data_IF_082922325762
#
_entry.id   IF_082922325762
#
_cell.length_a   1.000
_cell.length_b   1.000
_cell.length_c   1.000
_cell.angle_alpha   90.00
_cell.angle_beta   90.00
_cell.angle_gamma   90.00
#
_symmetry.space_group_name_H-M   'P 1'
#
loop_
_entity.id
_entity.type
_entity.pdbx_description
1 polymer ?
#
# COMPACT_ATOMS: atom_id res chain seq x y z
N UNK A 1 -30.87 -9.00 65.38
CA UNK A 1 -29.41 -8.46 65.24
C UNK A 1 -28.81 -9.10 64.05
N UNK A 2 -28.45 -7.66 62.84
CA UNK A 2 -27.59 -7.72 61.48
C UNK A 2 -26.26 -7.87 62.15
N UNK A 3 -25.48 -8.99 61.70
CA UNK A 3 -24.16 -9.05 61.11
C UNK A 3 -23.68 -9.40 59.57
N UNK A 4 -23.22 -8.80 58.78
CA UNK A 4 -23.12 -8.77 57.39
C UNK A 4 -21.47 -9.07 57.49
N UNK A 5 -21.19 -9.35 56.18
CA UNK A 5 -19.66 -9.37 55.99
C UNK A 5 -18.74 -10.15 55.99
N UNK A 6 -18.19 -11.02 55.53
CA UNK A 6 -16.67 -10.90 55.42
C UNK A 6 -16.50 -12.10 53.92
N UNK A 7 -17.04 -12.00 52.78
CA UNK A 7 -15.75 -12.28 51.64
C UNK A 7 -15.95 -11.12 50.81
N UNK A 8 -14.23 -10.82 51.08
CA UNK A 8 -13.27 -9.88 50.17
C UNK A 8 -11.79 -10.52 50.12
N UNK A 9 -11.76 -10.03 49.03
CA UNK A 9 -10.24 -10.38 48.62
C UNK A 9 -10.10 -12.45 47.52
N UNK A 10 -9.58 -12.27 46.35
CA UNK A 10 -8.65 -11.43 45.74
C UNK A 10 -9.18 -11.29 44.36
N UNK A 11 -9.34 -10.43 43.37
CA UNK A 11 -9.27 -10.06 42.01
C UNK A 11 -7.59 -9.31 41.46
N UNK A 12 -7.08 -10.86 41.80
CA UNK A 12 -5.44 -10.68 41.12
C UNK A 12 -5.58 -10.01 39.60
N UNK A 13 -5.28 -8.39 40.31
CA UNK A 13 -4.57 -7.44 39.48
C UNK A 13 -3.40 -8.14 38.14
N UNK A 14 -3.57 -8.90 37.07
CA UNK A 14 -2.88 -9.12 36.64
C UNK A 14 -3.14 -7.80 35.47
N UNK A 15 -1.56 -7.33 35.33
CA UNK A 15 -1.08 -6.56 34.51
C UNK A 15 -1.22 -7.25 32.84
N UNK A 16 -2.30 -6.82 32.31
CA UNK A 16 -1.97 -6.43 31.11
C UNK A 16 -1.27 -5.30 30.30
N UNK A 17 0.09 -5.68 30.50
CA UNK A 17 1.20 -5.19 30.18
C UNK A 17 1.39 -6.19 28.87
N UNK A 18 0.76 -5.64 27.48
CA UNK A 18 1.45 -6.63 26.66
C UNK A 18 0.09 -6.35 25.29
N UNK A 19 -0.99 -6.51 25.71
CA UNK A 19 -1.63 -6.57 24.55
C UNK A 19 -1.59 -4.95 23.66
N UNK A 20 -0.69 -4.83 23.10
CA UNK A 20 -0.26 -4.05 21.67
C UNK A 20 -1.66 -4.23 21.17
N UNK A 21 -2.77 -3.17 21.40
CA UNK A 21 -3.57 -3.06 20.49
C UNK A 21 -3.35 -3.34 19.01
N UNK A 22 -3.20 -4.59 17.99
CA UNK A 22 -2.66 -4.79 16.83
C UNK A 22 -3.71 -4.39 15.62
N UNK A 23 -4.75 -3.87 15.84
CA UNK A 23 -5.52 -3.32 15.04
C UNK A 23 -5.85 -1.62 15.84
N UNK A 24 -4.41 -0.72 15.14
CA UNK A 24 -5.38 0.84 14.56
C UNK A 24 -6.22 0.15 13.28
N UNK A 25 -7.94 0.38 13.86
CA UNK A 25 -8.65 0.61 12.81
C UNK A 25 -8.53 1.70 12.21
N UNK A 26 -7.67 1.65 11.14
CA UNK A 26 -7.27 3.09 10.91
C UNK A 26 -8.01 3.58 9.83
N UNK A 27 -8.91 4.32 9.57
CA UNK A 27 -10.20 4.70 9.50
C UNK A 27 -9.87 5.59 7.81
N UNK A 28 -8.81 4.88 7.46
CA UNK A 28 -8.08 4.41 6.30
C UNK A 28 -8.98 3.86 4.97
N UNK A 29 -9.34 5.29 3.78
CA UNK A 29 -9.61 6.46 3.24
C UNK A 29 -10.30 7.29 4.26
N UNK A 30 -10.82 6.97 5.05
CA UNK A 30 -11.93 7.90 5.34
C UNK A 30 -12.80 8.34 4.62
N UNK A 31 -13.02 9.48 4.07
CA UNK A 31 -14.22 9.90 2.88
C UNK A 31 -13.58 10.17 1.94
N UNK A 32 -12.01 9.97 1.76
CA UNK A 32 -11.39 10.31 0.31
C UNK A 32 -11.22 9.31 -0.41
N UNK A 33 -12.11 7.91 -0.73
CA UNK A 33 -12.11 7.03 -1.95
C UNK A 33 -11.83 7.64 -2.81
N UNK A 34 -13.09 8.53 -3.54
CA UNK A 34 -13.16 8.85 -4.44
C UNK A 34 -11.64 9.66 -4.66
N UNK A 35 -11.04 10.45 -4.08
CA UNK A 35 -9.36 10.91 -4.42
C UNK A 35 -8.50 10.26 -4.57
N UNK A 36 -8.58 8.82 -3.85
CA UNK A 36 -7.45 8.37 -4.04
C UNK A 36 -7.77 7.23 -5.30
N UNK A 37 -8.77 7.23 -5.64
CA UNK A 37 -8.91 6.46 -6.94
C UNK A 37 -8.67 6.99 -8.35
N UNK A 38 -9.15 8.63 -8.02
CA UNK A 38 -8.50 9.56 -9.35
C UNK A 38 -6.95 9.70 -9.09
N UNK A 39 -6.53 10.12 -7.71
CA UNK A 39 -5.17 9.75 -7.67
C UNK A 39 -4.66 8.68 -8.81
N UNK A 40 -4.95 7.47 -8.30
CA UNK A 40 -4.43 6.25 -9.08
C UNK A 40 -4.86 6.74 -10.38
N UNK A 41 -5.69 6.97 -10.68
CA UNK A 41 -6.01 7.13 -12.66
C UNK A 41 -4.78 7.90 -13.00
N UNK A 42 -4.81 9.05 -12.19
CA UNK A 42 -3.72 9.88 -12.51
C UNK A 42 -2.32 9.56 -13.04
N UNK A 43 -1.73 8.96 -11.96
CA UNK A 43 -0.56 9.00 -11.93
C UNK A 43 0.06 7.68 -12.14
N UNK A 44 -0.96 6.19 -12.26
CA UNK A 44 -0.68 4.88 -12.97
C UNK A 44 -0.91 5.41 -14.22
N UNK A 45 -0.08 4.23 -15.46
CA UNK A 45 0.30 4.15 -16.28
C UNK A 45 -1.51 4.07 -17.31
N UNK A 46 -1.58 4.93 -18.26
CA UNK A 46 -2.95 4.97 -18.88
C UNK A 46 -3.51 3.70 -19.84
N UNK A 47 -2.28 2.62 -19.82
CA UNK A 47 -2.98 1.42 -20.67
C UNK A 47 -3.47 0.63 -19.85
N UNK A 48 -3.72 0.96 -17.98
CA UNK A 48 -4.55 0.33 -17.29
C UNK A 48 -5.52 0.51 -17.96
N UNK A 49 -5.81 1.35 -17.74
CA UNK A 49 -7.87 2.05 -18.23
C UNK A 49 -8.05 1.96 -16.31
N UNK A 50 -9.65 2.84 -16.36
CA UNK A 50 -10.00 3.27 -14.93
C UNK A 50 -10.60 2.20 -14.30
N UNK A 51 -10.83 1.05 -14.58
CA UNK A 51 -10.87 -0.26 -13.87
C UNK A 51 -9.71 -0.35 -13.23
N UNK A 52 -8.84 -1.10 -13.53
CA UNK A 52 -7.29 -1.29 -13.37
C UNK A 52 -7.05 -0.10 -12.11
N UNK A 53 -7.15 1.11 -12.59
CA UNK A 53 -6.37 2.11 -11.85
C UNK A 53 -7.11 2.10 -10.51
N UNK A 54 -8.33 1.85 -10.41
CA UNK A 54 -9.31 1.91 -9.29
C UNK A 54 -9.24 0.29 -8.47
N UNK A 55 -9.06 -0.55 -9.00
CA UNK A 55 -8.82 -1.83 -8.12
C UNK A 55 -7.38 -1.66 -7.70
N UNK A 56 -6.19 -0.67 -7.97
CA UNK A 56 -5.07 -0.68 -7.40
C UNK A 56 -5.52 0.41 -6.06
N UNK A 57 -5.80 1.04 -5.99
CA UNK A 57 -6.27 2.65 -5.14
C UNK A 57 -7.29 0.98 -4.09
N UNK A 58 -8.18 0.21 -4.14
CA UNK A 58 -8.85 -0.61 -3.86
C UNK A 58 -7.33 -1.60 -2.79
N UNK A 59 -6.22 -2.11 -3.33
CA UNK A 59 -5.33 -2.66 -2.85
C UNK A 59 -4.38 -1.92 -1.93
N UNK A 60 -4.42 -0.58 -2.22
CA UNK A 60 -3.98 0.20 -1.62
C UNK A 60 -4.06 0.75 0.04
N UNK A 61 -5.65 0.50 -0.31
CA UNK A 61 -6.57 0.83 0.71
C UNK A 61 -6.16 -0.55 1.82
N UNK A 62 -6.36 -1.51 1.59
CA UNK A 62 -6.24 -2.58 2.43
C UNK A 62 -4.96 -2.83 2.89
N UNK A 63 -3.89 -2.45 1.66
CA UNK A 63 -2.26 -2.42 2.49
C UNK A 63 -2.12 -1.61 3.50
N UNK A 64 -2.29 -0.61 3.61
CA UNK A 64 -2.27 0.52 4.70
C UNK A 64 -3.56 0.18 6.22
N UNK A 65 -4.45 -0.73 5.76
CA UNK A 65 -5.44 -0.96 6.90
C UNK A 65 -5.27 -2.30 7.37
N UNK A 66 -4.03 -3.25 6.81
CA UNK A 66 -3.66 -4.16 6.92
C UNK A 66 -2.09 -3.71 8.02
N UNK A 67 -1.59 -2.35 7.49
CA UNK A 67 -0.07 -2.44 8.26
C UNK A 67 0.15 -2.71 9.42
N UNK A 68 0.68 -3.95 10.18
CA UNK A 68 1.52 -3.95 11.49
C UNK A 68 2.29 -2.90 11.44
N UNK A 69 1.93 -2.64 12.52
CA UNK A 69 3.25 -1.48 13.22
C UNK A 69 3.92 -3.07 14.07
N UNK A 70 5.26 -2.46 14.28
CA UNK A 70 6.51 -3.13 14.88
C UNK A 70 6.60 -4.50 14.25
N UNK A 71 6.11 -4.95 13.04
CA UNK A 71 6.23 -5.94 12.54
C UNK A 71 7.83 -6.16 11.98
N UNK A 72 8.69 -7.37 11.71
CA UNK A 72 9.81 -7.65 10.96
C UNK A 72 9.37 -7.44 9.75
N UNK A 73 10.99 -6.34 9.27
CA UNK A 73 10.68 -6.47 8.16
C UNK A 73 11.67 -7.60 7.22
N UNK A 74 11.65 -7.94 6.25
CA UNK A 74 12.36 -9.04 5.63
C UNK A 74 13.93 -8.38 5.86
N UNK A 75 14.73 -9.50 6.50
CA UNK A 75 15.93 -8.90 6.30
C UNK A 75 16.30 -9.72 4.74
N UNK A 76 16.34 -8.59 3.97
CA UNK A 76 16.94 -8.42 2.18
C UNK A 76 18.65 -8.28 2.35
N UNK A 77 19.12 -9.17 1.56
CA UNK A 77 20.88 -9.43 1.13
C UNK A 77 21.12 -7.94 1.46
N UNK A 78 21.94 -7.37 1.89
CA UNK A 78 22.40 -6.19 2.90
C UNK A 78 22.00 -5.75 4.16
N UNK A 79 21.25 -6.25 4.92
CA UNK A 79 20.76 -5.68 5.91
C UNK A 79 21.35 -6.72 6.75
N UNK A 80 21.90 -6.51 7.77
CA UNK A 80 22.96 -7.54 8.64
C UNK A 80 22.15 -7.38 9.67
N UNK A 81 21.29 -6.22 10.23
CA UNK A 81 20.12 -6.36 11.58
C UNK A 81 19.10 -6.47 11.20
N UNK A 82 18.09 -6.55 11.86
CA UNK A 82 16.71 -6.75 11.86
C UNK A 82 16.23 -5.66 12.23
N UNK A 83 15.19 -5.54 11.47
CA UNK A 83 14.17 -4.34 10.94
C UNK A 83 13.17 -4.09 11.81
N UNK A 84 12.52 -3.18 12.01
CA UNK A 84 10.96 -3.06 12.35
C UNK A 84 10.14 -2.12 11.53
N UNK A 85 9.10 -2.59 11.32
CA UNK A 85 8.31 -1.77 10.77
C UNK A 85 7.45 -0.59 11.50
N UNK A 86 7.73 0.87 10.98
CA UNK A 86 7.86 2.29 11.91
C UNK A 86 6.28 2.41 12.07
N UNK A 87 6.25 3.31 12.51
CA UNK A 87 4.28 3.69 12.85
C UNK A 87 3.42 3.56 11.22
N UNK A 88 2.16 3.62 11.38
CA UNK A 88 1.19 3.17 10.74
C UNK A 88 1.25 4.61 9.53
N UNK A 89 1.69 4.77 8.53
CA UNK A 89 1.75 6.14 7.38
C UNK A 89 0.05 6.33 7.52
N UNK A 90 -1.05 6.25 7.75
CA UNK A 90 -2.32 6.12 6.91
C UNK A 90 -2.63 7.89 7.72
N UNK A 91 -2.44 8.11 8.89
CA UNK A 91 -2.84 9.65 9.55
C UNK A 91 -1.97 10.33 8.38
N UNK A 92 -0.70 10.16 8.39
CA UNK A 92 -0.53 11.34 7.47
C UNK A 92 -0.95 11.32 5.75
N UNK A 93 -0.95 9.87 5.35
CA UNK A 93 -1.58 9.60 4.08
C UNK A 93 -3.26 10.72 3.91
N UNK A 94 -3.61 10.71 4.83
CA UNK A 94 -5.28 11.24 5.14
C UNK A 94 -5.19 12.67 5.32
N UNK A 95 -3.95 13.41 5.28
CA UNK A 95 -3.77 15.07 5.42
C UNK A 95 -3.40 15.35 4.23
N UNK A 96 -2.71 13.92 3.74
CA UNK A 96 -2.04 14.21 2.24
C UNK A 96 -3.26 14.47 1.22
N UNK A 97 -4.13 13.42 1.15
CA UNK A 97 -5.35 13.23 0.75
C UNK A 97 -6.54 14.23 0.36
N UNK A 98 -6.48 14.89 2.01
CA UNK A 98 -7.34 16.14 1.40
C UNK A 98 -6.74 17.29 1.42
N UNK A 99 -5.44 17.62 1.24
CA UNK A 99 -4.34 18.68 0.49
C UNK A 99 -4.89 18.29 -1.19
N UNK A 100 -4.43 17.44 -1.52
CA UNK A 100 -5.07 17.05 -3.04
C UNK A 100 -6.00 16.83 -3.47
N UNK A 101 -7.09 16.29 -2.77
CA UNK A 101 -9.02 16.38 -2.48
C UNK A 101 -9.18 18.05 -3.60
N UNK A 102 -8.49 18.74 -2.56
CA UNK A 102 -8.68 20.47 -2.76
C UNK A 102 -8.44 21.29 -4.27
N UNK A 103 -7.10 20.72 -4.31
CA UNK A 103 -6.55 21.39 -5.36
C UNK A 103 -6.12 20.43 -6.26
N UNK A 104 -5.06 19.74 -6.35
CA UNK A 104 -4.36 18.91 -7.32
C UNK A 104 -5.53 17.97 -8.14
N UNK A 105 -6.61 17.48 -7.46
CA UNK A 105 -7.63 16.90 -7.98
C UNK A 105 -8.58 16.94 -8.42
N UNK A 106 -8.99 18.49 -7.87
CA UNK A 106 -10.46 18.86 -7.83
C UNK A 106 -10.37 19.74 -9.21
N UNK A 107 -9.02 19.65 -10.45
CA UNK A 107 -8.94 20.33 -11.56
C UNK A 107 -9.82 18.87 -12.40
N UNK A 108 -9.91 19.39 -13.29
CA UNK A 108 -11.12 18.41 -14.07
C UNK A 108 -9.61 17.95 -15.55
N UNK A 109 -8.76 18.82 -16.06
CA UNK A 109 -7.62 18.21 -16.91
C UNK A 109 -6.63 17.53 -16.52
N UNK A 110 -6.69 16.26 -16.84
CA UNK A 110 -5.75 15.69 -16.38
C UNK A 110 -4.03 16.18 -16.38
N UNK A 111 -3.47 16.39 -17.28
CA UNK A 111 -2.45 17.35 -17.78
C UNK A 111 -2.11 18.62 -16.49
N UNK A 112 -2.81 19.18 -16.30
CA UNK A 112 -2.82 19.61 -14.70
C UNK A 112 -2.67 19.17 -13.65
N UNK A 113 -3.83 18.07 -13.56
CA UNK A 113 -3.24 16.95 -12.55
C UNK A 113 -2.15 16.62 -12.63
N UNK A 114 -1.63 16.09 -13.53
CA UNK A 114 -0.10 15.76 -13.24
C UNK A 114 1.17 16.75 -13.04
N UNK A 115 0.71 17.61 -13.48
CA UNK A 115 1.95 18.83 -13.56
C UNK A 115 1.76 19.42 -12.06
N UNK A 116 0.28 19.35 -11.42
CA UNK A 116 0.81 19.94 -10.16
C UNK A 116 0.94 18.96 -9.23
N UNK A 117 0.59 17.61 -9.53
CA UNK A 117 1.40 16.29 -8.69
C UNK A 117 2.75 16.61 -8.34
N UNK A 118 3.69 16.39 -9.91
CA UNK A 118 4.85 16.59 -10.09
C UNK A 118 5.59 17.53 -9.57
N UNK A 119 4.75 18.97 -9.29
CA UNK A 119 5.58 20.27 -8.54
C UNK A 119 5.83 19.57 -6.97
N UNK A 120 4.25 18.88 -6.66
CA UNK A 120 4.38 18.71 -5.02
C UNK A 120 5.14 17.68 -4.54
N UNK A 121 5.99 16.61 -5.47
CA UNK A 121 6.99 15.40 -5.68
C UNK A 121 8.32 16.13 -5.16
N UNK A 122 8.22 17.12 -6.11
CA UNK A 122 9.66 18.19 -6.54
C UNK A 122 9.92 18.91 -5.23
N UNK A 123 8.98 19.62 -4.63
CA UNK A 123 9.11 20.11 -3.64
C UNK A 123 8.79 19.33 -1.61
N UNK A 124 8.68 18.09 -1.97
CA UNK A 124 8.72 17.05 -1.02
C UNK A 124 9.79 16.23 -1.29
N UNK A 125 11.00 17.11 -2.43
CA UNK A 125 12.08 16.43 -2.51
C UNK A 125 12.07 14.87 -2.72
N UNK A 126 11.58 14.38 -3.36
CA UNK A 126 11.14 12.92 -4.15
C UNK A 126 11.49 12.90 -5.50
N UNK A 127 12.59 12.73 -5.87
CA UNK A 127 13.44 12.84 -7.19
C UNK A 127 13.67 10.99 -7.62
N UNK A 128 13.47 9.87 -6.92
CA UNK A 128 13.04 8.65 -6.88
C UNK A 128 11.72 8.10 -6.18
N UNK A 129 11.42 7.02 -6.85
CA UNK A 129 10.33 6.13 -6.29
C UNK A 129 11.11 5.18 -5.07
N UNK A 130 10.69 5.32 -3.82
CA UNK A 130 11.37 4.45 -2.83
C UNK A 130 11.17 2.72 -3.31
N UNK A 131 12.24 2.11 -3.22
CA UNK A 131 12.09 0.77 -3.16
C UNK A 131 11.19 -0.20 -2.53
N UNK A 132 10.46 0.30 -1.88
CA UNK A 132 8.84 0.08 -0.98
C UNK A 132 8.49 0.97 -0.17
N UNK A 133 7.13 1.28 -0.08
CA UNK A 133 6.27 2.02 0.23
C UNK A 133 7.15 2.42 1.79
N UNK A 134 7.37 3.95 1.86
CA UNK A 134 7.96 4.68 2.96
C UNK A 134 7.26 5.17 4.01
N UNK A 135 6.24 5.39 3.57
CA UNK A 135 5.17 6.25 4.18
C UNK A 135 4.92 7.98 3.75
N UNK A 136 5.74 8.18 3.16
CA UNK A 136 6.31 9.79 3.14
C UNK A 136 5.36 10.29 2.40
N UNK A 137 5.23 9.94 1.35
CA UNK A 137 4.53 10.86 0.29
C UNK A 137 3.27 9.66 -0.54
N UNK A 138 2.59 10.09 -0.22
CA UNK A 138 0.80 9.03 -0.53
C UNK A 138 1.21 8.65 -2.48
N UNK A 139 1.44 10.02 -2.88
CA UNK A 139 2.11 9.95 -4.44
C UNK A 139 2.55 8.42 -4.56
N UNK A 140 3.90 9.03 -4.45
CA UNK A 140 5.31 8.16 -4.12
C UNK A 140 4.59 6.58 -3.83
N UNK A 141 4.30 6.49 -2.92
CA UNK A 141 4.08 5.18 -2.18
C UNK A 141 2.89 4.55 -3.03
N UNK A 142 1.86 5.36 -3.68
CA UNK A 142 1.06 4.67 -4.12
C UNK A 142 1.78 3.95 -5.99
N UNK A 143 2.68 4.94 -6.09
CA UNK A 143 3.12 4.68 -7.34
C UNK A 143 4.09 3.33 -7.12
N UNK A 144 4.63 3.85 -6.38
CA UNK A 144 5.61 2.52 -5.92
C UNK A 144 5.05 0.66 -5.13
N UNK A 145 3.87 1.15 -4.49
CA UNK A 145 3.05 -0.11 -4.30
C UNK A 145 2.39 -0.74 -5.67
N UNK A 146 1.86 0.06 -6.81
CA UNK A 146 1.72 -0.37 -7.99
C UNK A 146 3.27 -1.28 -8.74
N UNK A 147 4.19 -0.39 -8.66
CA UNK A 147 5.28 -0.86 -9.63
C UNK A 147 6.06 -1.98 -8.71
N UNK A 148 5.92 -2.59 -7.73
CA UNK A 148 6.17 -3.76 -6.84
C UNK A 148 5.56 -4.91 -7.24
N UNK A 149 4.20 -4.67 -8.04
CA UNK A 149 2.91 -5.16 -7.99
C UNK A 149 3.61 -6.92 -8.89
N UNK A 150 2.89 -8.00 -8.66
CA UNK A 150 3.13 -9.30 -9.52
C UNK A 150 2.29 -8.39 -10.64
N UNK A 151 1.02 -7.76 -10.57
CA UNK A 151 0.43 -7.45 -12.44
C UNK A 151 1.35 -6.18 -12.61
N UNK A 152 2.02 -5.45 -12.00
CA UNK A 152 2.72 -4.75 -12.35
C UNK A 152 3.91 -5.36 -13.57
N UNK A 153 5.09 -6.27 -13.17
CA UNK A 153 5.48 -7.10 -13.45
C UNK A 153 5.11 -8.06 -14.42
N UNK A 154 3.97 -8.83 -14.32
CA UNK A 154 3.63 -9.45 -15.65
C UNK A 154 3.27 -8.30 -16.80
N UNK A 155 2.53 -6.85 -16.75
CA UNK A 155 2.83 -6.25 -17.92
C UNK A 155 3.41 -5.85 -18.32
N UNK A 156 5.21 -5.44 -17.69
CA UNK A 156 6.30 -4.98 -18.31
C UNK A 156 6.68 -6.08 -18.99
N UNK A 157 6.79 -7.36 -18.45
CA UNK A 157 7.14 -8.23 -19.20
C UNK A 157 6.22 -9.12 -20.51
N UNK A 158 4.93 -8.31 -21.01
CA UNK A 158 4.16 -9.42 -20.96
C UNK A 158 3.95 -10.72 -21.06
N UNK A 159 4.34 -11.26 -19.89
CA UNK A 159 4.16 -12.75 -19.50
C UNK A 159 3.69 -12.92 -17.97
N UNK A 160 2.90 -14.54 -17.95
CA UNK A 160 2.44 -14.46 -16.45
C UNK A 160 3.19 -14.88 -15.70
N UNK A 161 3.75 -14.13 -15.25
CA UNK A 161 5.23 -14.27 -14.27
C UNK A 161 4.74 -15.10 -12.93
N UNK A 162 3.96 -13.85 -12.39
CA UNK A 162 2.80 -13.72 -10.71
C UNK A 162 3.97 -13.66 -10.02
N UNK A 163 4.97 -12.43 -10.18
CA UNK A 163 6.14 -12.16 -8.86
C UNK A 163 5.26 -12.82 -7.45
N UNK A 164 5.71 -13.13 -6.39
CA UNK A 164 5.31 -13.66 -5.24
C UNK A 164 4.01 -14.73 -5.22
N UNK A 165 4.17 -15.19 -5.97
CA UNK A 165 2.82 -16.27 -6.09
C UNK A 165 3.95 -17.76 -6.53
N UNK A 166 4.18 -19.02 -5.69
CA UNK A 166 4.91 -20.02 -6.39
C UNK A 166 3.74 -20.47 -6.90
N UNK A 167 4.93 -21.01 -8.24
CA UNK A 167 4.33 -22.49 -8.80
C UNK A 167 4.84 -23.38 -8.60
N UNK A 168 3.81 -24.41 -8.54
CA UNK A 168 3.69 -25.51 -8.55
C UNK A 168 5.27 -26.23 -8.82
N UNK A 169 6.02 -27.31 -8.30
CA UNK A 169 7.21 -27.71 -8.88
C UNK A 169 6.98 -28.63 -10.82
N UNK A 170 6.01 -28.90 -10.95
CA UNK A 170 5.46 -29.74 -11.67
C UNK A 170 5.65 -28.59 -12.83
N UNK A 171 5.49 -27.23 -13.21
CA UNK A 171 4.94 -26.16 -13.62
C UNK A 171 6.11 -25.11 -13.52
N UNK A 172 7.44 -25.65 -12.54
CA UNK A 172 8.31 -24.75 -12.60
C UNK A 172 9.45 -24.63 -13.67
N UNK A 173 9.80 -25.55 -14.49
CA UNK A 173 10.65 -25.25 -15.41
C UNK A 173 10.22 -24.66 -16.62
N UNK A 174 9.13 -24.91 -17.41
CA UNK A 174 8.68 -24.02 -18.46
C UNK A 174 8.49 -22.71 -18.09
N UNK A 175 9.50 -21.50 -19.02
CA UNK A 175 9.00 -20.33 -19.14
C UNK A 175 7.57 -20.08 -19.09
N UNK A 176 7.15 -18.83 -17.92
CA UNK A 176 5.69 -18.57 -18.19
C UNK A 176 5.18 -18.04 -19.17
N UNK A 177 3.77 -18.10 -19.91
CA UNK A 177 3.04 -18.05 -20.46
C UNK A 177 3.08 -16.54 -21.00
N UNK A 178 3.07 -16.63 -22.50
CA UNK A 178 2.52 -14.71 -22.31
C UNK A 178 1.01 -14.04 -21.81
N UNK A 179 1.03 -12.93 -21.13
CA UNK A 179 -0.13 -12.47 -20.62
C UNK A 179 -1.27 -12.57 -21.27
N UNK A 180 -2.03 -12.93 -20.92
CA UNK A 180 -3.95 -13.30 -21.82
C UNK A 180 -4.32 -11.82 -22.42
N UNK A 181 -4.80 -12.24 -24.14
CA UNK A 181 -4.49 -10.84 -24.37
C UNK A 181 -3.26 -9.89 -24.87
N UNK A 182 -1.99 -10.64 -24.50
CA UNK A 182 -1.03 -9.97 -24.93
C UNK A 182 -1.06 -10.12 -26.81
N UNK A 183 -0.62 -9.28 -27.59
CA UNK A 183 0.23 -9.94 -28.80
C UNK A 183 1.55 -10.66 -28.41
N UNK A 184 1.87 -11.93 -29.51
CA UNK A 184 2.96 -12.62 -29.20
C UNK A 184 4.10 -11.87 -29.89
N UNK A 185 4.60 -11.04 -28.75
CA UNK A 185 5.97 -10.98 -29.51
C UNK A 185 6.70 -12.10 -30.26
N UNK A 186 6.91 -12.20 -31.79
CA UNK A 186 7.96 -12.79 -31.84
C UNK A 186 9.21 -13.36 -31.37
N UNK A 187 9.73 -14.09 -31.40
CA UNK A 187 11.06 -14.64 -30.93
C UNK A 187 12.16 -13.64 -31.79
N UNK A 188 13.17 -12.67 -31.27
CA UNK A 188 14.29 -12.56 -31.88
C UNK A 188 14.98 -14.04 -31.95
#
# INVERSE_FOLDING_TARGET
MRRRALIQSLIACLPLRGVRLWAQTATFPGTHDAALKELAATVLPASLGRAATDAVAVQFIRWVREYRVGAEMQAGYGYPVVRYKPESPAARYMAQLEALAKDPLSSSDQATRRRQLASGLAEAKIGNLPGFPDGKHIVSDLMSFYFMSPEANDIAYNAQIGKDKCRGLKNSAPMPPPLKGGKKNAAL
#
